data_IF_413492737505
#
_entry.id   IF_413492737505
#
_cell.length_a   1.000
_cell.length_b   1.000
_cell.length_c   1.000
_cell.angle_alpha   90.00
_cell.angle_beta   90.00
_cell.angle_gamma   90.00
#
_symmetry.space_group_name_H-M   'P 1'
#
loop_
_entity.id
_entity.type
_entity.pdbx_description
1 polymer ?
#
# COMPACT_ATOMS: atom_id res chain seq x y z
N UNK A 1 -10.72 3.26 -8.71
CA UNK A 1 -11.84 4.36 -8.94
C UNK A 1 -11.28 5.35 -9.45
N UNK A 2 -9.87 5.76 -9.82
CA UNK A 2 -9.40 7.08 -9.90
C UNK A 2 -9.35 6.93 -11.63
N UNK A 3 -8.72 8.23 -12.64
CA UNK A 3 -8.79 8.17 -14.03
C UNK A 3 -6.86 9.15 -14.16
N UNK A 4 -6.69 8.26 -15.18
CA UNK A 4 -4.96 8.66 -15.09
C UNK A 4 -4.83 10.97 -15.53
N UNK A 5 -4.54 11.26 -15.11
CA UNK A 5 -4.60 12.74 -15.19
C UNK A 5 -3.18 13.14 -15.28
N UNK A 6 -2.71 14.54 -16.31
CA UNK A 6 -1.57 14.82 -16.63
C UNK A 6 -0.10 15.11 -15.73
N UNK A 7 -1.07 15.49 -14.56
CA UNK A 7 -0.14 15.65 -12.97
C UNK A 7 0.65 14.48 -12.44
N UNK A 8 0.13 13.36 -13.05
CA UNK A 8 0.22 11.89 -12.60
C UNK A 8 1.80 11.31 -13.50
N UNK A 9 1.84 11.84 -14.83
CA UNK A 9 2.47 10.86 -15.62
C UNK A 9 4.52 11.37 -15.42
N UNK A 10 4.65 11.95 -14.83
CA UNK A 10 5.94 12.36 -13.90
C UNK A 10 6.34 11.45 -13.39
N UNK A 11 5.21 10.42 -12.72
CA UNK A 11 6.11 9.45 -11.45
C UNK A 11 5.12 8.00 -12.04
N UNK A 12 3.98 7.98 -12.77
CA UNK A 12 2.91 6.81 -13.03
C UNK A 12 3.59 6.21 -14.65
N UNK A 13 4.29 5.98 -14.65
CA UNK A 13 5.51 5.52 -15.85
C UNK A 13 4.59 4.47 -16.64
N UNK A 14 3.63 3.40 -16.31
CA UNK A 14 2.83 2.74 -16.94
C UNK A 14 1.51 3.35 -18.31
N UNK A 15 1.67 4.96 -17.85
CA UNK A 15 0.03 5.70 -18.07
C UNK A 15 0.69 6.55 -19.71
N UNK A 16 0.63 7.05 -20.11
CA UNK A 16 0.88 7.56 -21.56
C UNK A 16 -0.16 9.07 -21.71
N UNK A 17 0.79 10.11 -22.46
CA UNK A 17 -0.35 11.67 -22.94
C UNK A 17 -1.86 10.75 -23.23
N UNK A 18 -2.19 10.24 -24.03
CA UNK A 18 -2.84 9.49 -24.89
C UNK A 18 -4.26 9.11 -23.59
N UNK A 19 -3.60 8.41 -22.60
CA UNK A 19 -4.29 7.82 -21.54
C UNK A 19 -4.92 8.88 -20.50
N UNK A 20 -4.86 10.07 -20.53
CA UNK A 20 -5.51 11.05 -19.63
C UNK A 20 -6.75 11.13 -19.67
N UNK A 21 -7.24 11.24 -18.95
CA UNK A 21 -9.03 10.92 -18.40
C UNK A 21 -9.64 9.20 -18.71
N UNK A 22 -8.72 8.59 -18.84
CA UNK A 22 -8.79 6.73 -18.69
C UNK A 22 -8.92 6.54 -17.35
N UNK A 23 -9.68 5.36 -17.09
CA UNK A 23 -9.25 5.04 -16.00
C UNK A 23 -8.14 4.51 -15.69
N UNK A 24 -7.36 4.32 -14.43
CA UNK A 24 -5.58 3.93 -14.46
C UNK A 24 -6.15 2.11 -14.44
N UNK A 25 -6.74 1.54 -13.86
CA UNK A 25 -7.00 0.17 -13.96
C UNK A 25 -6.65 -0.34 -15.43
N UNK A 26 -7.68 0.58 -16.54
CA UNK A 26 -7.37 -0.26 -17.90
C UNK A 26 -6.43 0.53 -18.75
N UNK A 27 -6.26 1.69 -18.20
CA UNK A 27 -4.91 1.51 -19.12
C UNK A 27 -3.77 1.13 -18.71
N UNK A 28 -3.63 0.42 -17.47
CA UNK A 28 -2.86 -0.60 -16.59
C UNK A 28 -3.02 -2.19 -17.41
N UNK A 29 -3.81 -2.68 -17.44
CA UNK A 29 -4.40 -3.57 -18.32
C UNK A 29 -3.85 -3.93 -19.29
N UNK A 30 -3.91 -2.82 -20.56
CA UNK A 30 -3.54 -2.81 -21.77
C UNK A 30 -2.30 -2.62 -22.10
N UNK A 31 -1.74 -2.27 -20.96
CA UNK A 31 0.05 -1.70 -21.48
C UNK A 31 0.86 -3.13 -20.95
N UNK A 32 -0.17 -4.03 -19.82
CA UNK A 32 0.38 -5.19 -18.84
C UNK A 32 0.27 -6.42 -19.88
N UNK A 33 -0.86 -6.11 -20.74
CA UNK A 33 -1.17 -7.67 -21.75
C UNK A 33 -0.41 -7.35 -22.92
N UNK A 34 -0.07 -6.07 -23.65
CA UNK A 34 0.73 -5.51 -24.43
C UNK A 34 2.22 -6.24 -24.57
N UNK A 35 2.50 -5.76 -23.02
CA UNK A 35 3.88 -6.32 -22.40
C UNK A 35 4.14 -7.56 -22.07
N UNK A 36 2.93 -8.36 -21.76
CA UNK A 36 3.10 -9.51 -21.68
C UNK A 36 1.53 -10.61 -22.17
N UNK A 37 1.44 -11.11 -23.06
CA UNK A 37 -0.17 -11.94 -23.37
C UNK A 37 -0.29 -13.00 -22.65
N UNK A 38 0.75 -13.54 -21.97
CA UNK A 38 0.76 -14.49 -21.15
C UNK A 38 -0.22 -14.51 -19.90
N UNK A 39 -0.53 -13.12 -19.29
CA UNK A 39 -0.79 -12.51 -17.96
C UNK A 39 -1.91 -12.87 -18.08
N UNK A 40 -3.06 -12.99 -17.26
CA UNK A 40 -4.38 -12.39 -16.81
C UNK A 40 -4.04 -11.54 -15.69
N UNK A 41 -4.69 -10.25 -16.29
CA UNK A 41 -4.90 -8.56 -15.26
C UNK A 41 -6.28 -8.16 -15.26
N UNK A 42 -7.11 -8.75 -13.72
CA UNK A 42 -8.29 -8.53 -13.16
C UNK A 42 -8.08 -7.34 -12.75
N UNK A 43 -9.10 -6.58 -13.29
CA UNK A 43 -9.06 -4.77 -12.91
C UNK A 43 -10.46 -4.54 -12.01
N UNK A 44 -10.34 -3.82 -11.10
CA UNK A 44 -11.45 -3.21 -10.01
C UNK A 44 -11.29 -2.00 -10.00
N UNK A 45 -12.35 -1.15 -10.65
CA UNK A 45 -12.83 0.43 -11.63
C UNK A 45 -13.05 0.75 -10.22
N UNK A 46 -13.02 0.36 -8.46
CA UNK A 46 -13.46 0.31 -7.44
C UNK A 46 -13.01 1.47 -6.44
N UNK A 47 -13.53 1.78 -5.22
CA UNK A 47 -12.59 1.97 -4.43
C UNK A 47 -12.86 1.09 -3.28
N UNK A 48 -11.35 0.53 -2.58
CA UNK A 48 -11.65 -0.78 -1.72
C UNK A 48 -11.97 0.28 -0.39
N UNK A 49 -12.65 -0.46 0.62
CA UNK A 49 -13.60 -0.03 1.86
C UNK A 49 -13.52 -1.82 2.33
N UNK A 50 -14.72 -1.57 3.29
CA UNK A 50 -14.73 -2.43 4.43
C UNK A 50 -15.57 -3.82 4.19
N UNK A 51 -16.60 -3.52 3.10
CA UNK A 51 -18.23 -4.15 1.84
C UNK A 51 -17.07 -4.75 1.21
N UNK A 52 -15.60 -4.42 0.49
CA UNK A 52 -15.87 -5.03 -0.59
C UNK A 52 -14.21 -5.75 -0.15
N UNK A 53 -13.59 -5.13 0.61
CA UNK A 53 -11.57 -5.38 0.43
C UNK A 53 -11.68 -7.05 0.34
N UNK A 54 -12.23 -7.59 1.36
CA UNK A 54 -12.08 -8.97 1.82
C UNK A 54 -12.42 -10.12 0.36
N UNK A 55 -13.31 -9.93 0.15
CA UNK A 55 -14.03 -10.88 -1.00
C UNK A 55 -12.79 -10.40 -1.90
N UNK A 56 -12.36 -9.00 -2.42
CA UNK A 56 -11.38 -9.51 -3.52
C UNK A 56 -10.14 -9.38 -3.22
N UNK A 57 -9.51 -9.39 -1.98
CA UNK A 57 -8.09 -10.06 -1.57
C UNK A 57 -8.07 -11.32 -1.62
N UNK A 58 -9.01 -12.27 -0.93
CA UNK A 58 -8.70 -13.67 -0.46
C UNK A 58 -9.03 -14.59 -2.14
N UNK A 59 -8.84 -14.16 -3.19
CA UNK A 59 -8.21 -14.65 -4.10
C UNK A 59 -6.96 -14.66 -4.56
N UNK A 60 -6.22 -13.44 -4.40
CA UNK A 60 -4.32 -13.64 -4.42
C UNK A 60 -3.71 -13.89 -3.38
N UNK A 61 -2.49 -14.20 -3.43
CA UNK A 61 -1.58 -15.05 -2.26
C UNK A 61 -0.67 -13.66 -2.02
N UNK A 62 -0.62 -12.70 -2.58
CA UNK A 62 0.55 -11.19 -2.12
C UNK A 62 -0.18 -10.18 -2.42
N UNK A 63 -0.47 -8.96 -1.46
CA UNK A 63 -0.84 -8.05 -1.69
C UNK A 63 0.05 -6.56 -1.65
N UNK A 64 0.44 -6.11 -2.58
CA UNK A 64 0.87 -4.81 -3.13
C UNK A 64 -0.25 -3.80 -2.46
N UNK A 65 0.74 -2.59 -1.74
CA UNK A 65 0.27 -1.48 -1.34
C UNK A 65 0.71 -0.26 -1.60
N UNK A 66 0.66 0.33 -3.08
CA UNK A 66 1.20 1.26 -3.36
C UNK A 66 0.23 2.37 -3.05
N UNK A 67 -0.68 2.97 -2.09
CA UNK A 67 -1.87 3.71 -1.71
C UNK A 67 -0.94 5.04 -0.81
N UNK A 68 -1.77 6.24 -1.12
CA UNK A 68 -0.93 7.27 -0.60
C UNK A 68 -1.80 8.14 0.36
N UNK A 69 -2.45 7.32 0.98
CA UNK A 69 -2.95 7.47 2.43
C UNK A 69 -3.56 6.34 3.49
N UNK A 70 -3.15 7.05 4.73
CA UNK A 70 -3.35 5.98 6.21
C UNK A 70 -4.52 5.48 6.10
N UNK A 71 -5.99 5.91 5.85
CA UNK A 71 -7.02 4.46 5.61
C UNK A 71 -6.64 3.71 4.85
N UNK A 72 -6.38 3.45 3.53
CA UNK A 72 -6.25 2.32 2.29
C UNK A 72 -5.10 1.61 3.59
N UNK A 73 -3.90 1.99 4.28
CA UNK A 73 -2.82 1.33 4.07
C UNK A 73 -3.16 0.32 5.69
N UNK A 74 -4.05 0.93 6.61
CA UNK A 74 -4.53 0.53 7.31
C UNK A 74 -5.67 -0.89 7.04
N UNK A 75 -6.37 -0.29 6.10
CA UNK A 75 -7.52 -0.85 5.71
C UNK A 75 -6.76 -2.57 5.36
N UNK A 76 -5.88 -2.31 4.49
CA UNK A 76 -5.26 -3.14 3.43
C UNK A 76 -4.46 -4.07 4.54
N UNK A 77 -3.83 -3.93 5.51
CA UNK A 77 -2.86 -3.98 6.77
C UNK A 77 -4.17 -5.48 7.55
N UNK A 78 -5.13 -4.95 7.98
CA UNK A 78 -6.35 -5.51 8.16
C UNK A 78 -7.00 -6.51 7.73
N UNK A 79 -6.99 -6.08 6.88
CA UNK A 79 -8.07 -7.30 5.75
C UNK A 79 -6.98 -8.54 5.32
N UNK A 80 -5.79 -7.98 4.95
CA UNK A 80 -4.52 -9.05 5.04
C UNK A 80 -4.14 -9.72 6.19
N UNK A 81 -4.68 -9.43 7.42
CA UNK A 81 -4.64 -9.93 8.83
C UNK A 81 -5.67 -11.13 8.81
N UNK A 82 -6.79 -10.52 8.94
CA UNK A 82 -8.40 -11.79 8.51
C UNK A 82 -7.86 -12.44 7.56
N UNK A 83 -7.50 -12.07 6.52
CA UNK A 83 -7.17 -13.20 5.49
C UNK A 83 -5.99 -14.26 4.74
N UNK A 84 -4.91 -14.14 5.92
CA UNK A 84 -3.98 -14.40 6.04
C UNK A 84 -3.05 -14.27 4.67
N UNK A 85 -3.02 -12.82 4.27
CA UNK A 85 -1.99 -12.67 3.27
C UNK A 85 -0.94 -12.25 3.50
N UNK A 86 0.18 -11.98 2.52
CA UNK A 86 1.20 -11.14 2.96
C UNK A 86 1.21 -10.13 2.23
N UNK A 87 1.17 -9.15 2.95
CA UNK A 87 1.11 -7.58 2.35
C UNK A 87 2.96 -6.86 2.07
N UNK A 88 3.29 -6.25 0.63
CA UNK A 88 4.22 -6.40 0.87
C UNK A 88 3.84 -3.69 0.57
N UNK A 89 4.44 -3.57 1.40
CA UNK A 89 3.57 -1.91 1.41
C UNK A 89 5.00 -1.29 1.21
N UNK A 90 4.35 -0.30 0.18
CA UNK A 90 5.78 0.95 0.18
C UNK A 90 5.13 2.10 0.31
N UNK A 91 5.88 3.39 0.66
CA UNK A 91 5.90 4.06 0.89
C UNK A 91 6.39 5.69 0.54
N UNK A 92 6.15 6.49 -0.32
CA UNK A 92 6.82 7.52 -0.70
C UNK A 92 6.89 8.92 -0.15
N UNK A 93 7.95 9.52 0.26
CA UNK A 93 7.44 11.00 0.85
C UNK A 93 8.70 12.23 0.18
N UNK A 94 7.97 13.03 -0.86
CA UNK A 94 9.17 14.16 -1.29
C UNK A 94 10.74 12.88 -1.70
N UNK A 95 11.19 13.20 -1.12
CA UNK A 95 12.71 12.30 -1.68
C UNK A 95 12.75 10.73 -0.68
N UNK A 96 12.38 10.56 0.13
CA UNK A 96 12.29 9.64 1.01
C UNK A 96 11.18 8.07 0.33
N UNK A 97 11.78 7.14 0.29
CA UNK A 97 10.94 5.89 -0.24
C UNK A 97 11.15 4.74 1.42
N UNK A 98 10.01 4.32 1.65
CA UNK A 98 9.96 3.06 2.63
C UNK A 98 9.29 1.73 2.17
N UNK A 99 9.65 0.78 1.98
CA UNK A 99 9.52 -0.87 2.16
C UNK A 99 9.06 -1.54 2.93
N UNK A 100 8.22 -2.65 3.66
CA UNK A 100 8.50 -3.60 4.35
C UNK A 100 7.62 -4.51 4.12
N UNK A 101 7.50 -5.94 4.24
CA UNK A 101 6.88 -6.72 4.05
C UNK A 101 6.19 -7.45 5.73
N UNK A 102 4.98 -7.62 5.54
CA UNK A 102 3.94 -7.79 6.79
C UNK A 102 3.41 -8.85 6.19
N UNK A 103 3.76 -9.78 7.37
CA UNK A 103 3.36 -11.50 7.09
C UNK A 103 3.42 -12.18 8.31
N UNK A 104 2.33 -12.49 8.60
CA UNK A 104 1.85 -13.07 9.87
C UNK A 104 1.63 -14.23 10.02
N UNK A 105 1.30 -14.98 8.72
CA UNK A 105 1.86 -16.37 8.65
C UNK A 105 3.35 -16.89 8.83
N UNK A 106 3.90 -15.88 8.78
CA UNK A 106 5.59 -16.63 9.64
C UNK A 106 6.17 -15.74 10.41
N UNK A 107 4.88 -15.27 11.15
CA UNK A 107 5.72 -14.96 12.51
C UNK A 107 5.77 -13.40 12.72
N UNK A 108 5.54 -12.72 11.70
CA UNK A 108 6.15 -11.10 11.48
C UNK A 108 5.40 -10.29 12.25
N UNK A 109 6.11 -8.84 12.04
CA UNK A 109 4.92 -7.89 12.65
C UNK A 109 4.02 -7.56 12.17
N UNK A 110 2.62 -6.67 12.07
CA UNK A 110 1.59 -6.25 11.18
C UNK A 110 2.21 -4.77 10.77
N UNK A 111 1.36 -4.34 10.09
CA UNK A 111 1.78 -2.85 10.03
C UNK A 111 0.90 -1.64 11.32
N UNK A 112 0.27 -2.30 12.21
CA UNK A 112 0.03 -2.01 13.69
C UNK A 112 0.86 -2.03 14.20
N UNK A 113 1.81 -2.93 14.51
CA UNK A 113 2.98 -3.64 15.49
C UNK A 113 4.19 -2.29 15.27
N UNK A 114 3.94 -1.78 14.08
CA UNK A 114 5.15 -0.03 13.75
C UNK A 114 3.77 1.22 14.22
N UNK A 115 2.73 1.28 13.78
CA UNK A 115 2.14 2.57 13.71
C UNK A 115 0.68 2.00 14.05
N UNK A 116 0.70 1.94 15.82
CA UNK A 116 -0.88 1.28 16.36
C UNK A 116 -1.75 2.19 15.37
N UNK A 117 -2.35 3.53 15.65
CA UNK A 117 -3.00 4.02 15.39
C UNK A 117 -2.39 4.87 13.99
N UNK A 118 -4.00 4.84 13.03
CA UNK A 118 -3.53 6.57 12.41
C UNK A 118 -3.17 7.81 12.37
N UNK A 119 -2.44 8.75 11.89
CA UNK A 119 -2.24 9.69 12.39
C UNK A 119 -3.36 10.55 12.23
N UNK A 120 -4.07 11.99 13.07
CA UNK A 120 -4.35 12.49 13.06
C UNK A 120 -5.10 13.36 11.12
N UNK A 121 -6.23 13.21 10.71
CA UNK A 121 -6.34 13.79 9.76
C UNK A 121 -5.56 15.27 9.12
N UNK A 122 -4.50 15.46 8.45
CA UNK A 122 -4.46 16.88 8.04
C UNK A 122 -2.49 16.93 8.92
N UNK A 123 -2.38 16.66 9.56
CA UNK A 123 -0.93 16.00 10.52
C UNK A 123 -0.38 15.57 9.35
N UNK A 124 -0.11 14.78 8.61
CA UNK A 124 0.86 13.84 7.87
C UNK A 124 0.21 14.51 5.81
N UNK A 125 1.16 15.51 5.38
CA UNK A 125 0.29 15.37 3.68
C UNK A 125 0.59 14.28 2.62
N UNK A 126 -0.35 14.53 1.90
CA UNK A 126 -0.15 13.30 1.08
C UNK A 126 0.74 13.60 -0.24
N UNK A 127 1.18 12.46 -0.65
CA UNK A 127 1.79 12.54 -1.76
C UNK A 127 1.70 13.58 -2.94
N UNK A 128 0.34 14.12 -3.46
CA UNK A 128 0.10 14.96 -4.06
C UNK A 128 0.73 16.53 -3.44
N UNK A 129 0.09 16.01 -1.95
CA UNK A 129 0.07 17.94 -1.35
C UNK A 129 1.52 17.89 -0.85
N UNK A 130 2.97 16.87 -0.74
CA UNK A 130 4.15 17.47 -0.41
C UNK A 130 5.05 17.41 -1.78
N UNK A 131 4.87 16.50 -2.80
CA UNK A 131 5.42 16.04 -3.83
C UNK A 131 6.38 15.08 -3.88
N UNK A 132 6.85 14.54 -4.90
CA UNK A 132 7.68 12.95 -4.83
C UNK A 132 8.05 13.29 -6.34
N UNK A 133 8.79 12.47 -5.95
CA UNK A 133 10.19 12.67 -7.22
C UNK A 133 9.81 11.19 -7.92
N UNK A 134 9.41 10.97 -9.40
CA UNK A 134 9.35 9.89 -9.62
C UNK A 134 10.55 8.23 -9.88
N UNK A 135 11.85 9.44 -9.77
CA UNK A 135 12.50 8.24 -9.87
C UNK A 135 12.61 7.32 -8.09
N UNK A 136 12.18 8.11 -7.10
CA UNK A 136 11.69 7.49 -5.81
C UNK A 136 10.89 6.36 -6.05
N UNK A 137 9.48 6.65 -6.63
CA UNK A 137 8.29 5.96 -6.66
C UNK A 137 8.98 4.41 -7.66
N UNK A 138 9.64 4.70 -8.49
CA UNK A 138 10.33 3.83 -9.54
C UNK A 138 10.90 2.86 -8.75
N UNK A 139 12.30 3.82 -7.66
CA UNK A 139 12.41 2.57 -7.08
C UNK A 139 12.31 2.12 -5.90
N UNK A 140 11.52 2.20 -4.85
CA UNK A 140 9.87 1.42 -4.13
C UNK A 140 9.27 0.60 -5.08
N UNK A 141 8.66 0.90 -6.06
CA UNK A 141 7.55 -0.08 -6.80
C UNK A 141 8.80 -1.05 -7.18
N UNK A 142 10.20 -0.98 -7.42
CA UNK A 142 10.95 -1.80 -7.94
C UNK A 142 10.73 -3.07 -6.78
N UNK A 143 11.12 -2.32 -5.53
CA UNK A 143 11.71 -3.27 -4.27
C UNK A 143 10.25 -4.28 -3.96
N UNK A 144 9.37 -3.55 -3.98
CA UNK A 144 8.25 -4.39 -3.83
C UNK A 144 7.65 -5.63 -4.54
N UNK A 145 7.90 -5.13 -6.07
CA UNK A 145 7.82 -6.20 -7.28
C UNK A 145 9.23 -7.22 -6.53
N UNK A 146 10.33 -7.18 -6.28
CA UNK A 146 10.99 -8.08 -5.71
C UNK A 146 11.01 -9.08 -4.82
N UNK A 147 10.31 -8.18 -3.57
CA UNK A 147 9.54 -8.58 -2.27
C UNK A 147 8.55 -9.81 -2.72
N UNK A 148 7.87 -9.17 -3.48
CA UNK A 148 6.57 -10.33 -3.85
C UNK A 148 7.45 -11.29 -4.61
N UNK A 149 7.94 -10.95 -5.47
CA UNK A 149 8.73 -12.64 -6.51
C UNK A 149 9.35 -13.57 -5.34
N UNK A 150 10.16 -12.92 -4.14
CA UNK A 150 10.70 -14.22 -3.00
C UNK A 150 9.56 -14.38 -2.72
N UNK A 151 8.56 -13.86 -2.09
CA UNK A 151 7.28 -14.92 -1.71
C UNK A 151 6.36 -16.47 -2.20
N UNK A 152 6.29 -15.26 -3.59
CA UNK A 152 6.02 -16.03 -4.47
C UNK A 152 6.75 -17.51 -4.74
N UNK A 153 7.65 -16.77 -5.34
CA UNK A 153 8.80 -18.38 -5.49
C UNK A 153 9.25 -18.72 -4.24
N UNK A 154 9.16 -18.54 -3.22
CA UNK A 154 9.79 -19.19 -1.83
C UNK A 154 11.33 -19.13 -2.14
N UNK A 155 11.91 -17.84 -2.28
CA UNK A 155 13.22 -18.17 -2.44
C UNK A 155 13.87 -16.65 -1.54
N UNK A 156 15.33 -16.62 -1.37
CA UNK A 156 15.75 -15.57 -0.80
C UNK A 156 15.35 -15.26 0.98
N UNK A 157 15.19 -13.76 1.73
CA UNK A 157 14.45 -13.83 2.72
C UNK A 157 13.73 -12.29 2.31
N UNK A 158 12.53 -12.53 2.90
CA UNK A 158 11.55 -11.30 2.19
C UNK A 158 12.17 -10.31 3.75
N UNK A 159 11.40 -8.99 3.25
CA UNK A 159 11.65 -8.08 4.67
C UNK A 159 10.90 -8.28 5.54
N UNK A 160 10.37 -9.36 5.89
CA UNK A 160 9.52 -9.51 6.90
C UNK A 160 10.05 -8.79 8.24
N UNK A 161 9.40 -8.36 9.10
CA UNK A 161 10.30 -8.06 10.54
C UNK A 161 11.20 -6.32 10.44
N UNK A 162 11.55 -6.09 9.30
CA UNK A 162 11.94 -5.08 8.88
C UNK A 162 11.29 -3.81 7.94
N UNK A 163 11.89 -2.48 8.20
CA UNK A 163 11.49 -1.19 7.46
C UNK A 163 12.64 -1.25 6.39
N UNK A 164 12.66 -1.53 5.61
CA UNK A 164 13.70 -0.45 4.81
C UNK A 164 13.26 1.22 4.54
N UNK A 165 14.28 1.65 4.37
CA UNK A 165 14.27 3.09 4.23
C UNK A 165 15.43 3.85 3.20
N UNK A 166 14.84 4.69 1.98
CA UNK A 166 15.93 4.62 1.26
C UNK A 166 15.31 6.64 1.19
N UNK A 167 16.80 7.53 1.13
CA UNK A 167 17.06 8.62 0.95
C UNK A 167 17.28 9.00 -0.48
N UNK A 168 16.91 9.45 -1.22
CA UNK A 168 16.84 9.84 -2.37
C UNK A 168 18.05 11.32 -2.47
N UNK A 169 18.02 12.17 -1.63
CA UNK A 169 19.05 13.03 -1.67
C UNK A 169 20.50 12.31 -0.88
N UNK A 170 20.74 11.19 -0.68
CA UNK A 170 21.90 10.79 -0.24
C UNK A 170 22.02 9.38 -1.17
N UNK A 171 20.89 8.75 -1.56
CA UNK A 171 21.14 7.35 -1.92
C UNK A 171 21.61 6.45 -1.28
N UNK A 172 21.26 6.38 0.11
CA UNK A 172 21.85 6.05 1.11
C UNK A 172 20.23 4.99 1.54
N UNK A 173 20.61 3.54 1.75
CA UNK A 173 19.70 2.33 2.32
C UNK A 173 20.03 2.03 4.23
N UNK A 174 19.23 2.31 4.44
CA UNK A 174 18.92 1.66 5.75
C UNK A 174 17.63 0.79 6.28
N UNK A 175 18.25 -0.20 7.19
CA UNK A 175 17.30 -1.20 7.40
C UNK A 175 17.23 -1.10 8.85
N UNK A 176 15.81 -0.84 9.90
CA UNK A 176 15.69 -1.05 10.63
C UNK A 176 14.76 -2.08 11.03
N UNK A 177 15.26 -2.92 12.63
CA UNK A 177 14.30 -3.86 12.90
C UNK A 177 12.79 -3.71 13.36
N UNK A 178 11.98 -4.35 12.72
CA UNK A 178 10.90 -4.45 13.00
C UNK A 178 10.33 -5.34 13.97
N UNK A 179 9.75 -5.08 15.26
CA UNK A 179 9.59 -6.32 16.32
C UNK A 179 7.59 -6.05 16.29
N UNK A 180 7.40 -7.60 16.65
CA UNK A 180 5.57 -8.25 16.56
C UNK A 180 5.65 -7.06 17.77
N UNK A 181 4.77 -6.17 18.13
CA UNK A 181 4.21 -5.97 19.35
C UNK A 181 3.01 -6.74 20.67
N UNK A 182 3.72 -7.24 21.40
CA UNK A 182 2.64 -8.02 22.60
C UNK A 182 1.23 -7.32 22.52
N UNK A 183 1.57 -6.07 22.83
CA UNK A 183 0.17 -5.05 22.75
C UNK A 183 -0.46 -5.01 21.29
N UNK A 184 -0.47 -5.21 20.37
CA UNK A 184 -0.37 -4.55 19.29
C UNK A 184 -2.44 -4.73 19.15
N UNK A 185 -3.09 -3.80 18.80
CA UNK A 185 -4.66 -4.21 18.91
C UNK A 185 -5.14 -5.07 17.99
N UNK A 186 -4.31 -5.37 16.82
CA UNK A 186 -4.43 -6.20 15.71
C UNK A 186 -4.46 -7.85 16.01
N UNK A 187 -2.71 -7.78 16.02
CA UNK A 187 -2.29 -9.22 16.38
C UNK A 187 -1.31 -9.27 17.73
N UNK A 188 -1.87 -8.56 18.70
CA UNK A 188 -0.83 -9.14 19.89
C UNK A 188 -1.73 -10.10 20.31
N UNK A 189 -1.40 -10.73 22.04
CA UNK A 189 -2.05 -11.75 23.14
C UNK A 189 -3.25 -11.61 22.82
N UNK A 190 -3.87 -9.87 22.91
CA UNK A 190 -5.08 -9.73 23.08
C UNK A 190 -5.71 -8.63 22.50
N UNK A 191 -5.61 -9.25 21.33
CA UNK A 191 -6.14 -7.95 19.93
C UNK A 191 -7.64 -7.27 20.38
N UNK A 192 -7.86 -6.09 20.17
CA UNK A 192 -8.97 -5.25 20.37
C UNK A 192 -9.67 -5.06 18.88
N UNK A 193 -9.15 -5.38 17.97
CA UNK A 193 -9.57 -5.47 16.66
C UNK A 193 -9.95 -6.93 16.16
N UNK A 194 -11.22 -7.08 16.10
CA UNK A 194 -12.03 -8.46 15.18
C UNK A 194 -12.77 -8.31 14.52
N UNK A 195 -12.80 -7.13 14.20
CA UNK A 195 -13.50 -6.99 12.71
C UNK A 195 -12.91 -6.20 11.77
N UNK A 196 -13.26 -5.88 9.99
CA UNK A 196 -12.89 -5.00 9.62
C UNK A 196 -14.12 -3.66 10.65
N UNK A 197 -13.42 -2.15 10.19
CA UNK A 197 -14.70 -1.58 10.66
C UNK A 197 -14.02 -0.03 10.31
N UNK A 198 -14.89 0.86 9.82
CA UNK A 198 -14.74 2.22 8.89
C UNK A 198 -14.67 3.12 9.86
N UNK A 199 -14.46 3.19 11.26
CA UNK A 199 -14.97 3.85 12.39
C UNK A 199 -13.59 4.51 12.72
N UNK A 200 -12.63 3.90 12.15
CA UNK A 200 -11.17 4.82 12.74
C UNK A 200 -10.62 5.30 11.38
N UNK A 201 -11.15 5.73 10.50
CA UNK A 201 -11.15 6.41 9.07
C UNK A 201 -11.67 7.87 8.28
N UNK A 202 -13.08 7.91 9.65
CA UNK A 202 -13.59 8.91 9.08
C UNK A 202 -13.13 10.62 8.92
N UNK A 203 -13.14 10.95 8.21
CA UNK A 203 -13.52 12.84 7.48
C UNK A 203 -14.76 12.92 8.52
N UNK A 204 -14.69 13.77 9.33
CA UNK A 204 -15.87 14.14 9.87
C UNK A 204 -16.22 15.92 8.62
N UNK A 205 -16.62 15.66 7.82
CA UNK A 205 -17.62 16.65 7.28
C UNK A 205 -18.50 16.65 7.90
N UNK A 206 -18.54 17.12 8.93
CA UNK A 206 -20.01 17.82 9.81
C UNK A 206 -20.52 19.14 8.58
N UNK A 207 -21.24 18.52 7.40
CA UNK A 207 -21.18 20.11 6.92
C UNK A 207 -22.65 20.65 7.92
N UNK A 208 -22.37 21.32 8.69
CA UNK A 208 -22.84 22.17 9.16
C UNK A 208 -23.25 23.43 8.42
N UNK A 209 -24.55 22.92 8.00
CA UNK A 209 -25.72 23.89 7.47
C UNK A 209 -25.98 24.53 8.69
N UNK A 210 -26.33 25.85 8.57
CA UNK A 210 -26.52 26.75 9.94
C UNK A 210 -26.10 27.98 9.39
N UNK A 211 -27.05 28.99 8.70
CA UNK A 211 -27.21 30.17 8.35
C UNK A 211 -25.90 31.28 8.56
#
# INVERSE_FOLDING_TARGET
>A
SDRVDRSNLQRQILHFTEDVNKAKVLSAREKIEALNPGVTVQTYPIRLDTSNIREIIRGYDVILDGSDNFPARFLLNDACFFEKKALVSGAILRFDGQVSVFDLRNGGPCYRCLFPEPPPPGVVPSCQEAGVLGAVAGITGAIQAMEALKIILGVGKPLTGHLLCFDGLTVTFERFKIRKNPQCPLCGVAPRIDRLSEHLWGCEFSSNGGK
#
